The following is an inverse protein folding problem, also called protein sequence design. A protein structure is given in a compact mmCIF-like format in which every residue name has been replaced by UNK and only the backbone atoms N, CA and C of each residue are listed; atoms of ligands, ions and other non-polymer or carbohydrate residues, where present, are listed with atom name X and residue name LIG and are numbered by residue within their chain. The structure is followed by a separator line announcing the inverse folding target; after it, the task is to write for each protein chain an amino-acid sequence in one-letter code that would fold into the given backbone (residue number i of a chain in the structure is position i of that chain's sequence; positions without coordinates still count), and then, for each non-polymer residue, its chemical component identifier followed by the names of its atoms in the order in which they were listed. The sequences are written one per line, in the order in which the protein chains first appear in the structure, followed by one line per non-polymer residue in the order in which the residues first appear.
data_IF_053907971882
#
_entry.id   IF_053907971882
#
_cell.length_a   1.000
_cell.length_b   1.000
_cell.length_c   1.000
_cell.angle_alpha   90.00
_cell.angle_beta   90.00
_cell.angle_gamma   90.00
#
_symmetry.space_group_name_H-M   'P 1'
#
loop_
_entity.id
_entity.type
_entity.pdbx_description
1 polymer ?
#
# COMPACT_ATOMS: atom_id res chain seq x y z
N UNK A 1 -10.29 -44.07 -3.79
CA UNK A 1 -8.79 -42.86 -3.44
C UNK A 1 -9.74 -42.41 -4.50
N UNK A 2 -9.68 -43.32 -5.91
CA UNK A 2 -9.93 -42.42 -7.27
C UNK A 2 -10.96 -41.62 -7.30
N UNK A 3 -12.27 -41.68 -6.82
CA UNK A 3 -13.30 -41.32 -6.56
C UNK A 3 -13.23 -39.90 -6.34
N UNK A 4 -12.35 -39.54 -5.00
CA UNK A 4 -12.41 -38.80 -3.94
C UNK A 4 -11.18 -37.57 -4.91
N UNK A 5 -10.26 -38.23 -5.22
CA UNK A 5 -9.57 -37.49 -5.99
C UNK A 5 -9.97 -36.72 -7.40
N UNK A 6 -10.78 -37.32 -8.31
CA UNK A 6 -12.33 -36.84 -8.70
C UNK A 6 -13.08 -35.23 -8.65
N UNK A 7 -13.34 -35.95 -7.85
CA UNK A 7 -14.28 -34.67 -6.89
C UNK A 7 -13.72 -33.52 -6.41
N UNK A 8 -12.32 -33.85 -5.72
CA UNK A 8 -11.17 -32.84 -5.50
C UNK A 8 -10.85 -31.77 -6.47
N UNK A 9 -10.62 -32.67 -7.57
CA UNK A 9 -9.67 -32.10 -8.64
C UNK A 9 -11.21 -31.29 -9.37
N UNK A 10 -12.33 -31.91 -9.65
CA UNK A 10 -13.10 -31.41 -10.10
C UNK A 10 -13.54 -29.86 -9.51
N UNK A 11 -13.87 -29.76 -8.05
CA UNK A 11 -13.96 -28.52 -6.79
C UNK A 11 -12.84 -27.44 -7.28
N UNK A 12 -12.05 -27.81 -7.24
CA UNK A 12 -11.04 -27.06 -7.62
C UNK A 12 -10.67 -26.18 -9.15
N UNK A 13 -11.30 -26.89 -10.19
CA UNK A 13 -10.70 -26.22 -11.41
C UNK A 13 -12.58 -25.49 -11.57
N UNK A 14 -13.46 -26.05 -11.05
CA UNK A 14 -15.02 -24.70 -10.49
C UNK A 14 -14.35 -23.73 -9.90
N UNK A 15 -14.02 -23.69 -8.83
CA UNK A 15 -13.65 -22.38 -8.02
C UNK A 15 -12.52 -21.82 -8.66
N UNK A 16 -11.33 -22.21 -9.87
CA UNK A 16 -11.19 -21.53 -10.40
C UNK A 16 -10.98 -20.91 -11.45
N UNK A 17 -12.26 -21.54 -12.39
CA UNK A 17 -13.09 -20.80 -13.34
C UNK A 17 -14.38 -19.58 -12.74
N UNK A 18 -14.59 -19.77 -11.56
CA UNK A 18 -15.53 -18.55 -10.99
C UNK A 18 -14.62 -17.73 -10.81
N UNK A 19 -13.74 -17.53 -10.02
CA UNK A 19 -12.82 -16.41 -10.27
C UNK A 19 -12.14 -15.73 -11.44
N UNK A 20 -11.75 -16.55 -12.44
CA UNK A 20 -11.41 -16.18 -13.66
C UNK A 20 -12.50 -15.48 -14.42
N UNK A 21 -13.85 -15.80 -14.05
CA UNK A 21 -15.10 -15.33 -14.44
C UNK A 21 -15.45 -14.08 -14.17
N UNK A 22 -15.44 -14.07 -12.70
CA UNK A 22 -15.79 -12.64 -11.98
C UNK A 22 -14.86 -11.92 -13.07
N UNK A 23 -15.33 -10.61 -13.38
CA UNK A 23 -14.80 -9.42 -14.36
C UNK A 23 -13.99 -8.78 -13.00
N UNK A 24 -13.08 -9.01 -12.70
CA UNK A 24 -11.36 -8.01 -12.33
C UNK A 24 -12.54 -7.34 -12.34
N UNK A 25 -12.61 -6.44 -10.76
CA UNK A 25 -13.23 -5.26 -10.32
C UNK A 25 -12.29 -4.66 -10.53
N UNK A 26 -12.06 -3.46 -12.27
CA UNK A 26 -10.98 -2.41 -12.11
C UNK A 26 -11.22 -1.22 -10.88
N UNK A 27 -11.28 -2.00 -10.05
CA UNK A 27 -11.37 -0.93 -8.99
C UNK A 27 -9.91 0.10 -9.01
N UNK A 28 -9.69 0.68 -10.33
CA UNK A 28 -9.39 1.81 -10.72
C UNK A 28 -9.39 2.89 -9.26
N UNK A 29 -8.50 3.03 -8.58
CA UNK A 29 -8.78 4.21 -7.22
C UNK A 29 -8.99 5.40 -8.19
N UNK A 30 -10.10 6.24 -8.32
CA UNK A 30 -10.41 7.11 -9.19
C UNK A 30 -9.67 8.18 -8.14
N UNK A 31 -8.67 8.10 -7.94
CA UNK A 31 -7.89 9.49 -7.56
C UNK A 31 -8.56 10.73 -8.36
N UNK A 32 -9.55 11.50 -7.28
CA UNK A 32 -9.30 12.43 -8.15
C UNK A 32 -8.18 13.35 -7.62
N UNK A 33 -7.38 13.69 -9.04
CA UNK A 33 -6.17 14.44 -8.90
C UNK A 33 -6.41 16.04 -8.22
N UNK A 34 -6.56 16.33 -7.28
CA UNK A 34 -7.08 17.49 -6.71
C UNK A 34 -6.84 17.12 -4.88
N UNK A 35 -6.27 15.84 -4.58
CA UNK A 35 -4.99 15.84 -3.30
C UNK A 35 -4.40 16.97 -3.06
N UNK A 36 -4.41 18.10 -2.95
CA UNK A 36 -3.51 19.41 -2.73
C UNK A 36 -1.88 19.06 -2.26
N UNK A 37 -1.52 18.50 -3.69
CA UNK A 37 0.24 17.92 -3.49
C UNK A 37 0.45 19.26 -3.06
N UNK A 38 0.55 20.55 -3.03
CA UNK A 38 0.67 21.37 -2.04
C UNK A 38 0.99 21.63 -0.84
N UNK A 39 -0.23 21.10 -0.26
CA UNK A 39 -0.42 20.74 1.14
C UNK A 39 0.67 19.69 1.47
N UNK A 40 0.94 18.12 1.14
CA UNK A 40 2.13 17.77 0.79
C UNK A 40 3.47 17.89 0.91
N UNK A 41 3.19 17.88 0.11
CA UNK A 41 4.81 19.24 -0.54
C UNK A 41 5.38 20.36 0.91
N UNK A 42 4.12 20.79 1.25
CA UNK A 42 4.67 21.99 2.28
C UNK A 42 4.51 20.77 3.64
N UNK A 43 4.08 19.74 3.81
CA UNK A 43 4.28 19.36 5.24
C UNK A 43 5.62 18.47 4.84
N UNK A 44 6.07 18.20 4.24
CA UNK A 44 7.51 17.24 3.68
C UNK A 44 8.38 18.55 3.98
N UNK A 45 8.23 19.31 3.54
CA UNK A 45 9.15 20.38 3.90
C UNK A 45 9.03 21.23 5.10
N UNK A 46 8.48 20.80 5.72
CA UNK A 46 8.30 21.40 7.28
C UNK A 46 9.17 19.94 8.39
N UNK A 47 8.31 19.13 7.87
CA UNK A 47 8.88 17.91 8.49
C UNK A 47 10.53 17.47 8.45
N UNK A 48 11.10 18.10 7.03
CA UNK A 48 12.32 18.25 7.10
C UNK A 48 13.17 19.02 7.77
N UNK A 49 12.74 20.34 7.61
CA UNK A 49 13.39 21.59 8.80
C UNK A 49 13.45 21.22 10.09
N UNK A 50 12.57 20.32 10.81
CA UNK A 50 11.91 19.98 11.62
C UNK A 50 13.26 18.81 12.16
N UNK A 51 13.35 18.07 11.15
CA UNK A 51 14.44 16.83 11.69
C UNK A 51 15.74 17.42 11.61
N UNK A 52 16.13 18.69 10.34
CA UNK A 52 17.50 19.13 10.14
C UNK A 52 17.54 20.20 10.97
N UNK A 53 16.81 20.54 11.85
CA UNK A 53 17.14 21.44 13.10
C UNK A 53 17.26 20.41 13.87
N UNK A 54 16.68 19.47 14.66
CA UNK A 54 16.87 18.24 15.46
C UNK A 54 18.23 17.81 15.45
N UNK A 55 18.95 17.43 13.57
CA UNK A 55 20.10 17.15 13.47
C UNK A 55 21.13 18.13 13.84
N UNK A 56 21.32 19.48 13.76
CA UNK A 56 21.57 20.41 14.00
C UNK A 56 21.90 21.28 15.52
N UNK A 57 20.91 20.96 16.01
CA UNK A 57 21.03 20.85 17.85
C UNK A 57 21.99 19.92 18.34
N UNK A 58 21.59 18.59 17.62
CA UNK A 58 22.61 17.29 18.07
C UNK A 58 24.29 17.12 17.64
N UNK A 59 24.28 17.77 16.62
CA UNK A 59 25.98 18.62 16.12
C UNK A 59 26.55 19.45 16.66
N UNK A 60 25.88 20.08 17.01
CA UNK A 60 26.38 21.53 18.10
C UNK A 60 26.22 21.45 19.58
N UNK A 61 25.62 20.05 20.30
CA UNK A 61 25.53 19.62 21.25
C UNK A 61 25.03 18.34 21.49
N UNK A 62 25.85 17.96 22.75
CA UNK A 62 25.43 16.74 23.02
C UNK A 62 24.02 16.37 23.22
N UNK A 63 23.64 15.12 22.41
CA UNK A 63 22.03 15.35 22.40
C UNK A 63 21.37 14.72 23.93
N UNK A 64 21.18 15.53 24.51
CA UNK A 64 20.52 14.89 26.39
C UNK A 64 18.97 14.62 25.83
N UNK A 65 18.52 13.26 25.45
CA UNK A 65 17.05 12.68 25.57
C UNK A 65 17.33 11.53 26.60
#
# INVERSE_FOLDING_TARGET
MGIHYVHVVSNCVILLLLIASAPSVDARPKTKDDIPQASFQDNAKRILQVLESKRNCCRLQVCCG
#
